data_IF_635348970660
#
_entry.id   IF_635348970660
#
_cell.length_a   1.000
_cell.length_b   1.000
_cell.length_c   1.000
_cell.angle_alpha   90.00
_cell.angle_beta   90.00
_cell.angle_gamma   90.00
#
_symmetry.space_group_name_H-M   'P 1'
#
loop_
_entity.id
_entity.type
_entity.pdbx_description
1 polymer ?
#
# COMPACT_ATOMS: atom_id res chain seq x y z
N UNK A 1 -23.82 2.37 14.81
CA UNK A 1 -22.13 2.83 15.46
C UNK A 1 -21.90 3.09 14.10
N UNK A 2 -21.60 4.14 13.29
CA UNK A 2 -20.93 3.97 11.60
C UNK A 2 -20.03 3.98 11.67
N UNK A 3 -19.02 2.70 12.00
CA UNK A 3 -17.49 3.01 11.85
C UNK A 3 -17.22 2.75 10.84
N UNK A 4 -16.35 3.94 10.37
CA UNK A 4 -15.66 4.68 9.27
C UNK A 4 -14.68 3.17 8.88
N UNK A 5 -14.99 3.05 7.44
CA UNK A 5 -14.35 1.65 6.84
C UNK A 5 -12.56 2.23 6.95
N UNK A 6 -11.68 1.31 7.47
CA UNK A 6 -10.25 1.58 8.17
C UNK A 6 -10.07 0.33 7.09
N UNK A 7 -8.37 1.32 6.54
CA UNK A 7 -7.48 0.40 6.08
C UNK A 7 -6.88 -0.41 6.58
N UNK A 8 -6.70 -1.58 5.76
CA UNK A 8 -7.10 -2.92 6.47
C UNK A 8 -5.46 -2.25 7.04
N UNK A 9 -4.78 -3.62 7.88
CA UNK A 9 -3.51 -4.14 8.53
C UNK A 9 -2.43 -4.33 7.95
N UNK A 10 -2.89 -5.26 6.82
CA UNK A 10 -1.67 -5.91 5.66
C UNK A 10 -0.86 -4.89 5.11
N UNK A 11 -2.03 -3.97 4.83
CA UNK A 11 -1.13 -2.40 4.32
C UNK A 11 -0.08 -1.82 4.79
N UNK A 12 -0.26 -1.66 5.94
CA UNK A 12 0.82 -1.10 6.88
C UNK A 12 1.71 -2.16 6.93
N UNK A 13 1.46 -3.06 6.78
CA UNK A 13 2.56 -4.07 7.44
C UNK A 13 3.49 -4.33 6.11
N UNK A 14 2.65 -4.07 4.95
CA UNK A 14 3.90 -4.26 3.38
C UNK A 14 4.54 -2.81 3.96
N UNK A 15 4.01 -1.66 3.85
CA UNK A 15 4.82 -0.62 4.23
C UNK A 15 5.89 -0.50 4.93
N UNK A 16 5.59 -1.20 6.06
CA UNK A 16 6.53 -1.14 6.93
C UNK A 16 7.74 -2.53 6.64
N UNK A 17 7.57 -3.26 6.19
CA UNK A 17 8.75 -4.12 5.60
C UNK A 17 9.37 -3.46 4.40
N UNK A 18 8.54 -2.87 3.56
CA UNK A 18 9.12 -2.14 2.75
C UNK A 18 10.23 -1.29 3.11
N UNK A 19 10.04 0.51 4.29
CA UNK A 19 10.83 0.86 4.69
C UNK A 19 11.70 -0.20 5.43
N UNK A 20 11.81 -1.08 6.18
CA UNK A 20 12.76 -1.92 6.95
C UNK A 20 13.75 -2.29 5.52
N UNK A 21 13.38 -3.26 4.49
CA UNK A 21 14.16 -3.63 3.56
C UNK A 21 14.68 -2.46 3.00
N UNK A 22 14.20 -0.84 2.51
CA UNK A 22 15.01 0.18 1.98
C UNK A 22 16.62 0.13 3.16
N UNK A 23 16.02 0.54 4.48
CA UNK A 23 17.16 0.66 5.17
C UNK A 23 18.13 -0.31 5.00
N UNK A 24 17.67 -1.29 4.91
CA UNK A 24 18.93 -2.64 4.97
C UNK A 24 19.71 -2.94 3.63
N UNK A 25 19.20 -2.21 2.52
CA UNK A 25 19.56 -1.95 1.31
C UNK A 25 20.58 -0.72 1.37
N UNK A 26 20.07 -0.14 1.94
CA UNK A 26 20.77 1.46 1.56
C UNK A 26 22.68 1.39 1.81
N UNK A 27 23.47 0.33 2.50
CA UNK A 27 24.70 0.61 2.35
C UNK A 27 25.53 -0.50 1.31
N UNK A 28 24.60 -1.00 0.37
CA UNK A 28 25.35 -1.95 -0.69
C UNK A 28 25.63 -1.63 -1.91
N UNK A 29 24.96 -0.21 -2.06
CA UNK A 29 24.91 0.15 -3.61
C UNK A 29 25.85 0.27 -4.26
N UNK A 30 26.01 -0.81 -5.20
CA UNK A 30 26.50 -0.15 -6.58
C UNK A 30 25.61 -0.16 -7.79
N UNK A 31 26.40 0.51 -8.93
CA UNK A 31 26.31 1.04 -9.83
C UNK A 31 24.77 0.35 -10.75
N UNK A 32 24.53 -0.90 -10.58
CA UNK A 32 22.99 -0.69 -11.10
C UNK A 32 21.77 -0.62 -9.73
N UNK A 33 22.20 -0.74 -8.61
CA UNK A 33 21.31 -0.02 -7.66
C UNK A 33 20.76 1.19 -7.40
N UNK A 34 21.60 2.17 -8.07
CA UNK A 34 21.96 3.79 -7.76
C UNK A 34 20.81 4.17 -8.70
N UNK A 35 20.75 3.08 -10.37
CA UNK A 35 19.77 3.47 -11.17
C UNK A 35 18.33 3.01 -10.69
N UNK A 36 18.04 1.49 -10.29
CA UNK A 36 17.07 1.58 -9.71
C UNK A 36 16.05 2.07 -8.70
N UNK A 37 17.28 2.24 -7.80
CA UNK A 37 16.67 2.60 -6.45
C UNK A 37 15.60 4.19 -6.36
N UNK A 38 15.68 5.32 -6.92
CA UNK A 38 14.99 5.90 -7.35
C UNK A 38 13.74 5.82 -7.66
N UNK A 39 13.88 4.58 -8.88
CA UNK A 39 12.27 3.98 -9.03
C UNK A 39 11.80 3.47 -8.04
N UNK A 40 12.28 2.79 -7.44
CA UNK A 40 11.86 2.27 -5.79
C UNK A 40 10.90 3.14 -5.19
N UNK A 41 11.88 3.87 -4.45
CA UNK A 41 11.24 4.85 -4.27
C UNK A 41 10.00 5.85 -4.79
N UNK A 42 9.91 6.43 -6.06
CA UNK A 42 9.14 6.80 -6.12
C UNK A 42 7.89 6.02 -5.91
N UNK A 43 7.96 4.48 -6.51
CA UNK A 43 6.40 3.25 -6.62
C UNK A 43 6.39 3.28 -4.85
N UNK A 44 7.03 3.26 -4.12
CA UNK A 44 6.57 3.20 -3.01
C UNK A 44 6.15 4.45 -2.13
N UNK A 45 6.29 5.47 -2.62
CA UNK A 45 5.75 7.02 -2.38
C UNK A 45 4.70 6.71 -2.86
N UNK A 46 4.22 6.34 -4.26
CA UNK A 46 3.23 6.34 -4.57
C UNK A 46 2.45 5.70 -3.09
N UNK A 47 2.37 4.34 -3.10
CA UNK A 47 1.74 3.80 -2.13
C UNK A 47 1.48 4.59 -0.78
N UNK A 48 2.42 5.06 -0.16
CA UNK A 48 2.35 5.94 1.00
C UNK A 48 1.80 6.72 0.73
N UNK A 49 1.22 7.54 -0.31
CA UNK A 49 0.46 8.67 -1.04
C UNK A 49 -1.18 8.32 -0.86
N UNK A 50 -1.03 6.62 -1.67
CA UNK A 50 -2.38 6.26 -1.56
C UNK A 50 -2.53 5.75 -0.31
N UNK A 51 -2.35 5.08 0.69
CA UNK A 51 -2.09 4.82 1.83
C UNK A 51 -2.57 6.56 2.81
N UNK A 52 -1.99 7.33 2.43
CA UNK A 52 -2.60 8.85 3.71
C UNK A 52 -3.81 9.43 2.76
N UNK A 53 -4.06 9.42 1.24
CA UNK A 53 -5.15 9.76 0.54
C UNK A 53 -6.07 8.94 1.07
N UNK A 54 -6.51 7.44 1.36
CA UNK A 54 -7.05 6.75 1.68
C UNK A 54 -7.72 6.47 2.99
N UNK A 55 -6.89 7.83 4.46
CA UNK A 55 -7.12 8.08 5.37
C UNK A 55 -7.51 9.05 5.39
N UNK A 56 -7.48 9.82 4.84
CA UNK A 56 -7.75 11.41 4.91
C UNK A 56 -9.39 11.35 4.22
N UNK A 57 -9.86 10.61 3.04
CA UNK A 57 -10.41 10.64 2.04
C UNK A 57 -11.49 9.65 2.36
N UNK A 58 -11.53 8.25 3.02
CA UNK A 58 -11.64 6.98 2.71
C UNK A 58 -12.56 6.49 1.22
N UNK A 59 -11.53 6.95 0.35
CA UNK A 59 -11.90 7.34 -1.51
C UNK A 59 -11.40 5.73 -1.70
N UNK A 60 -11.93 4.86 -2.28
CA UNK A 60 -11.33 3.76 -3.03
C UNK A 60 -9.67 3.87 -3.97
N UNK A 61 -10.01 5.18 -4.58
CA UNK A 61 -8.81 5.84 -5.20
C UNK A 61 -7.52 5.85 -4.62
N UNK A 62 -7.58 5.75 -3.11
CA UNK A 62 -6.58 5.21 -2.44
C UNK A 62 -5.45 4.12 -2.28
N UNK A 63 -6.81 3.14 -2.58
CA UNK A 63 -6.78 1.80 -2.42
C UNK A 63 -5.88 1.36 -3.30
N UNK A 64 -6.58 1.85 -4.82
CA UNK A 64 -5.81 1.71 -6.06
C UNK A 64 -4.22 1.84 -6.01
N UNK A 65 -3.91 3.36 -5.59
CA UNK A 65 -2.64 3.65 -5.71
C UNK A 65 -1.71 2.58 -4.96
N UNK A 66 -1.91 2.39 -3.98
CA UNK A 66 -1.36 1.27 -2.73
C UNK A 66 -1.26 -0.11 -3.65
N UNK A 67 -2.70 -0.64 -4.29
CA UNK A 67 -2.45 -1.65 -5.16
C UNK A 67 -1.19 -1.84 -6.47
N UNK A 68 -1.28 -0.76 -7.26
CA UNK A 68 -0.21 -0.27 -8.37
C UNK A 68 0.92 -0.10 -7.39
N UNK A 69 1.09 0.84 -6.61
CA UNK A 69 2.22 0.77 -5.68
C UNK A 69 3.19 -0.61 -5.09
N UNK A 70 2.28 -1.78 -4.68
CA UNK A 70 2.74 -2.96 -4.14
C UNK A 70 2.90 -3.68 -5.61
N UNK A 71 2.14 -3.71 -6.50
CA UNK A 71 2.05 -5.01 -7.60
C UNK A 71 3.57 -4.99 -7.93
N UNK A 72 4.59 -4.55 -8.37
CA UNK A 72 5.67 -4.94 -8.53
C UNK A 72 6.52 -5.03 -8.11
N UNK A 73 6.54 -5.35 -6.55
CA UNK A 73 6.99 -5.71 -5.70
C UNK A 73 6.23 -7.77 -4.60
N UNK A 74 7.12 -8.23 -5.44
CA UNK A 74 6.77 -9.57 -5.11
C UNK A 74 7.79 -10.16 -4.26
N UNK A 75 7.72 -11.04 -3.19
CA UNK A 75 6.29 -11.06 -2.03
C UNK A 75 5.55 -9.96 -1.49
N UNK A 76 6.49 -9.15 -1.17
CA UNK A 76 6.19 -8.56 0.51
C UNK A 76 4.76 -7.39 -0.01
N UNK A 77 5.12 -7.23 -1.59
CA UNK A 77 3.98 -5.90 -2.05
C UNK A 77 2.29 -6.78 -2.11
N UNK A 78 2.38 -8.17 -2.23
CA UNK A 78 0.95 -8.77 -2.06
C UNK A 78 0.27 -8.85 -0.95
N UNK A 79 1.11 -8.41 -0.09
CA UNK A 79 0.21 -7.90 1.30
C UNK A 79 -0.17 -6.84 1.41
N UNK A 80 0.71 -5.84 0.86
CA UNK A 80 0.13 -4.37 0.52
C UNK A 80 -1.85 -4.47 -0.73
N UNK A 81 -1.50 -5.06 -1.97
CA UNK A 81 -2.73 -5.77 -2.59
C UNK A 81 -3.73 -6.46 -1.88
N UNK A 82 -3.16 -7.62 -1.08
CA UNK A 82 -4.54 -8.24 -0.68
C UNK A 82 -5.30 -7.47 0.47
N UNK A 83 -4.31 -6.42 1.03
CA UNK A 83 -5.04 -5.40 2.33
C UNK A 83 -5.71 -4.19 1.73
N UNK A 84 -5.56 -3.75 0.40
CA UNK A 84 -5.83 -2.62 -0.69
C UNK A 84 -7.43 -3.70 -0.98
N UNK A 85 -6.98 -4.93 -1.76
CA UNK A 85 -8.08 -5.69 -1.97
C UNK A 85 -9.47 -5.84 -1.31
N UNK A 86 -9.00 -6.19 0.22
CA UNK A 86 -10.10 -6.46 1.22
C UNK A 86 -10.82 -5.07 2.03
N UNK A 87 -9.99 -3.79 1.68
CA UNK A 87 -10.34 -2.98 2.49
C UNK A 87 -11.29 -2.01 1.45
N UNK A 88 -11.04 -2.51 -0.42
CA UNK A 88 -12.28 -2.23 -1.46
C UNK A 88 -13.38 -3.25 -1.02
N UNK A 89 -13.93 -4.43 -0.94
CA UNK A 89 -14.43 -5.09 -0.54
C UNK A 89 -14.99 -4.57 0.61
N UNK A 90 -14.75 -4.32 1.63
CA UNK A 90 -15.66 -3.62 2.69
C UNK A 90 -16.09 -2.43 2.28
N UNK A 91 -15.74 -1.56 1.67
CA UNK A 91 -16.46 -0.28 1.14
C UNK A 91 -17.58 -0.87 -0.11
N UNK A 92 -17.22 -1.84 -0.52
CA UNK A 92 -18.60 -2.34 -1.56
C UNK A 92 -19.62 -2.43 -1.05
N UNK A 93 -19.52 -3.85 0.38
CA UNK A 93 -20.11 -4.53 1.10
C UNK A 93 -21.07 -3.20 1.48
N UNK A 94 -20.17 -2.38 2.13
CA UNK A 94 -21.19 -1.00 2.94
C UNK A 94 -22.24 -0.71 2.39
N UNK A 95 -21.73 0.23 0.94
CA UNK A 95 -22.64 0.46 -0.30
C UNK A 95 -23.75 0.18 -0.54
N UNK A 96 -23.74 -1.97 -0.36
CA UNK A 96 -25.11 -2.32 -1.10
C UNK A 96 -25.87 -2.61 0.03
N UNK A 97 -25.71 -1.92 1.59
CA UNK A 97 -26.04 -2.07 2.48
C UNK A 97 -26.14 -3.29 3.01
N UNK A 98 -25.30 -4.30 2.65
CA UNK A 98 -24.83 -6.11 3.17
C UNK A 98 -23.69 -5.23 4.88
N UNK A 99 -24.28 -4.62 5.17
CA UNK A 99 -23.15 -4.83 6.70
C UNK A 99 -22.77 -6.60 7.06
N UNK A 100 -21.62 -6.38 7.68
CA UNK A 100 -20.93 -7.18 8.27
C UNK A 100 -21.26 -6.34 9.82
#
# INVERSE_FOLDING_TARGET
MNSKVKLHSLVYISLAINVVLLLISAPEFNEISEMFMPIMFIIWGIGAAGAVLFNVTGKKSGCVLIIISCAIFTPIGLLGVFGAVKTIEQINRRKAGIAE
#
